data_IF_382650262280
#
_entry.id   IF_382650262280
#
_cell.length_a   1.000
_cell.length_b   1.000
_cell.length_c   1.000
_cell.angle_alpha   90.00
_cell.angle_beta   90.00
_cell.angle_gamma   90.00
#
_symmetry.space_group_name_H-M   'P 1'
#
loop_
_entity.id
_entity.type
_entity.pdbx_description
1 polymer ?
#
# COMPACT_ATOMS: atom_id res chain seq x y z
N UNK A 1 17.27 12.77 1.76
CA UNK A 1 17.69 10.83 2.10
C UNK A 1 17.45 10.00 0.79
N UNK A 2 18.49 9.85 0.39
CA UNK A 2 18.55 8.90 -1.24
C UNK A 2 19.59 7.83 -0.65
N UNK A 3 19.75 7.41 0.16
CA UNK A 3 21.14 5.81 0.79
C UNK A 3 19.82 5.03 1.06
N UNK A 4 20.89 3.75 0.77
CA UNK A 4 20.11 2.52 1.16
C UNK A 4 20.29 2.25 2.48
N UNK A 5 19.45 1.86 2.89
CA UNK A 5 19.25 1.06 3.96
C UNK A 5 19.98 0.14 4.42
N UNK A 6 20.01 0.02 6.12
CA UNK A 6 20.91 -1.27 6.44
C UNK A 6 20.00 -2.38 6.06
N UNK A 7 20.06 -3.81 5.35
CA UNK A 7 18.95 -4.71 5.24
C UNK A 7 18.37 -5.03 6.74
N UNK A 8 17.62 -5.94 7.00
CA UNK A 8 17.28 -6.21 8.38
C UNK A 8 17.51 -7.62 8.57
N UNK A 9 18.36 -8.51 8.31
CA UNK A 9 19.51 -9.33 8.52
C UNK A 9 20.92 -8.61 8.63
N UNK A 10 20.80 -7.63 8.84
CA UNK A 10 22.64 -7.34 9.36
C UNK A 10 22.23 -5.83 9.90
N UNK A 11 21.20 -4.91 10.71
CA UNK A 11 20.56 -3.80 11.73
C UNK A 11 21.43 -4.19 12.41
N UNK A 12 22.11 -5.15 13.38
CA UNK A 12 22.54 -5.32 14.47
C UNK A 12 24.13 -4.80 13.87
N UNK A 13 24.58 -4.85 13.40
CA UNK A 13 26.40 -4.68 12.59
C UNK A 13 26.23 -2.88 12.90
N UNK A 14 24.75 -2.32 12.64
CA UNK A 14 24.67 -0.64 12.76
C UNK A 14 24.79 -0.30 14.37
N UNK A 15 24.94 -1.32 15.13
CA UNK A 15 24.72 -1.10 16.92
C UNK A 15 26.36 -1.24 17.28
N UNK A 16 26.83 -2.52 16.85
CA UNK A 16 28.50 -3.21 16.73
C UNK A 16 29.26 -2.83 16.26
N UNK A 17 29.54 -2.46 15.25
CA UNK A 17 30.36 -2.28 14.25
C UNK A 17 31.44 -0.97 14.55
N UNK A 18 32.36 -1.26 14.28
CA UNK A 18 33.20 0.07 14.39
C UNK A 18 32.30 1.46 14.03
N UNK A 19 32.75 2.45 14.50
CA UNK A 19 31.45 3.76 13.67
C UNK A 19 32.12 4.11 12.51
N UNK A 20 33.67 3.71 12.53
CA UNK A 20 34.64 4.02 10.99
C UNK A 20 34.11 2.95 9.82
N UNK A 21 33.29 1.69 9.99
CA UNK A 21 32.45 0.95 9.21
C UNK A 21 31.20 1.12 8.88
N UNK A 22 30.63 1.94 9.56
CA UNK A 22 29.20 2.70 9.06
C UNK A 22 28.65 3.50 8.65
N UNK A 23 28.25 3.85 7.38
CA UNK A 23 27.95 4.94 6.77
C UNK A 23 27.03 5.90 6.95
N UNK A 24 26.55 5.74 8.42
CA UNK A 24 25.78 6.41 9.37
C UNK A 24 26.37 7.20 9.96
N UNK A 25 26.16 8.66 10.40
CA UNK A 25 27.33 9.55 11.48
C UNK A 25 27.07 8.92 13.24
N UNK A 26 25.89 7.94 13.32
CA UNK A 26 26.43 7.55 14.44
C UNK A 26 25.55 6.65 14.17
N UNK A 27 26.42 4.82 15.64
CA UNK A 27 25.87 4.01 15.80
C UNK A 27 23.81 4.17 15.59
N UNK A 28 22.94 3.27 15.52
CA UNK A 28 21.75 2.72 15.70
C UNK A 28 21.79 2.82 17.46
N UNK A 29 20.80 3.60 17.90
CA UNK A 29 20.90 4.07 19.43
C UNK A 29 19.56 3.10 20.04
N UNK A 30 18.32 2.89 18.90
CA UNK A 30 16.95 2.59 19.13
C UNK A 30 16.60 1.90 18.56
N UNK A 31 16.03 0.99 18.40
CA UNK A 31 15.29 -0.16 18.02
C UNK A 31 13.50 -0.47 18.52
N UNK A 32 12.41 -0.38 17.13
CA UNK A 32 12.13 -1.11 17.37
C UNK A 32 10.84 -2.13 16.88
N UNK A 33 11.22 -2.97 16.86
CA UNK A 33 10.40 -4.45 16.73
C UNK A 33 8.86 -4.11 16.80
N UNK A 34 8.19 -3.93 16.09
CA UNK A 34 6.59 -3.67 15.82
C UNK A 34 5.85 -5.44 14.99
N UNK A 35 5.22 -6.05 15.73
CA UNK A 35 4.44 -7.19 15.03
C UNK A 35 5.70 -8.64 14.66
N UNK A 36 6.75 -8.40 14.62
CA UNK A 36 8.25 -8.46 14.23
C UNK A 36 9.08 -9.22 15.53
N UNK A 37 10.19 -10.34 14.93
CA UNK A 37 10.70 -10.91 15.99
C UNK A 37 12.14 -12.13 15.47
N UNK A 38 13.33 -12.06 15.90
CA UNK A 38 14.78 -12.05 15.16
C UNK A 38 14.81 -13.54 15.37
N UNK A 39 13.44 -14.34 15.50
CA UNK A 39 14.39 -15.78 16.05
C UNK A 39 14.13 -16.75 14.40
N UNK A 40 13.59 -15.66 12.92
CA UNK A 40 13.78 -16.37 11.83
C UNK A 40 15.13 -16.04 11.15
N UNK A 41 16.33 -14.92 11.65
CA UNK A 41 17.38 -14.28 11.38
C UNK A 41 18.95 -14.99 11.86
N UNK A 42 19.69 -15.10 11.24
CA UNK A 42 21.09 -15.69 11.34
C UNK A 42 21.90 -14.58 12.14
N UNK A 43 23.06 -15.31 13.38
CA UNK A 43 23.73 -14.09 13.68
C UNK A 43 23.28 -14.15 15.26
N UNK A 44 22.32 -14.74 15.72
CA UNK A 44 21.78 -14.69 17.23
C UNK A 44 22.85 -13.87 18.37
N UNK A 45 23.75 -14.71 18.55
CA UNK A 45 24.79 -14.01 19.41
C UNK A 45 25.11 -12.57 19.35
N UNK A 46 25.02 -11.94 18.10
CA UNK A 46 25.72 -11.16 17.38
C UNK A 46 23.99 -9.80 17.94
N UNK A 47 23.13 -10.25 17.36
CA UNK A 47 21.94 -9.57 17.70
C UNK A 47 21.77 -9.31 19.01
N UNK A 48 22.01 -10.31 20.32
CA UNK A 48 21.85 -10.43 21.67
C UNK A 48 22.72 -9.17 22.01
N UNK A 49 24.06 -9.23 21.31
CA UNK A 49 25.14 -8.14 21.86
C UNK A 49 24.53 -7.03 21.23
N UNK A 50 24.08 -6.50 20.38
CA UNK A 50 23.05 -5.38 19.84
C UNK A 50 21.88 -5.08 20.52
N UNK A 51 21.15 -5.75 20.61
CA UNK A 51 20.00 -5.43 21.74
C UNK A 51 20.38 -4.95 22.98
N UNK A 52 21.62 -5.08 23.66
CA UNK A 52 22.39 -5.35 25.03
C UNK A 52 22.85 -3.92 24.76
N UNK A 53 23.41 -3.66 24.03
CA UNK A 53 23.54 -1.86 23.19
C UNK A 53 22.95 -0.71 23.19
N UNK A 54 21.75 -1.39 22.58
CA UNK A 54 20.63 0.15 22.92
C UNK A 54 20.55 0.43 23.49
N UNK A 55 20.61 1.77 23.40
CA UNK A 55 20.04 3.06 24.23
C UNK A 55 18.33 2.72 24.94
N UNK A 56 17.32 2.28 23.37
CA UNK A 56 15.88 2.17 23.76
C UNK A 56 15.64 0.91 22.96
N UNK A 57 14.95 0.10 23.71
CA UNK A 57 14.41 -1.16 22.59
C UNK A 57 12.65 -0.97 22.84
N UNK A 58 11.77 -0.81 22.01
CA UNK A 58 10.57 -0.96 22.12
C UNK A 58 9.87 -1.99 21.39
N UNK A 59 9.28 -2.66 21.81
CA UNK A 59 8.48 -4.45 21.09
C UNK A 59 6.98 -3.73 21.42
N UNK A 60 6.48 -3.81 20.02
CA UNK A 60 5.18 -4.02 19.85
C UNK A 60 4.29 -5.09 19.47
N UNK A 61 3.54 -6.15 20.54
CA UNK A 61 3.48 -7.14 20.38
C UNK A 61 2.37 -7.60 20.61
N UNK A 62 1.06 -8.86 20.23
CA UNK A 62 0.31 -9.60 21.30
C UNK A 62 1.19 -10.26 22.26
N UNK A 63 1.90 -10.76 22.26
CA UNK A 63 2.79 -11.87 22.98
C UNK A 63 3.88 -11.29 23.48
N UNK A 64 4.94 -11.78 24.00
CA UNK A 64 6.09 -11.69 24.41
C UNK A 64 7.07 -12.42 23.39
N UNK A 65 7.21 -11.60 22.96
CA UNK A 65 8.54 -12.23 21.51
C UNK A 65 10.07 -12.22 22.11
N UNK A 66 10.40 -13.24 21.09
CA UNK A 66 11.98 -14.03 21.72
C UNK A 66 13.16 -12.51 21.43
N UNK A 67 12.74 -11.42 20.81
CA UNK A 67 12.76 -9.98 21.09
C UNK A 67 13.28 -9.66 22.76
N UNK A 68 12.12 -9.38 23.30
CA UNK A 68 11.77 -9.01 24.78
C UNK A 68 13.06 -9.87 25.75
N UNK A 69 13.15 -11.51 25.47
CA UNK A 69 13.45 -12.39 26.01
C UNK A 69 15.13 -12.60 25.91
N UNK A 70 15.75 -12.18 25.05
CA UNK A 70 16.76 -12.66 24.47
C UNK A 70 17.98 -11.83 24.83
N UNK A 71 17.53 -10.40 25.58
CA UNK A 71 18.83 -9.81 26.02
C UNK A 71 18.54 -9.20 27.95
N UNK A 72 19.42 -9.42 28.05
CA UNK A 72 19.34 -9.00 30.01
C UNK A 72 19.32 -7.37 30.86
N UNK A 73 18.60 -7.14 29.43
CA UNK A 73 18.64 -4.95 30.21
C UNK A 73 17.38 -5.11 31.22
N UNK A 74 17.59 -4.53 32.17
CA UNK A 74 16.32 -3.93 33.06
C UNK A 74 15.67 -3.04 32.63
N UNK A 75 16.43 -1.74 31.80
CA UNK A 75 16.27 -0.66 31.42
C UNK A 75 16.15 -0.58 30.12
N UNK A 76 15.73 0.68 29.55
CA UNK A 76 15.22 0.97 28.05
C UNK A 76 14.77 0.13 27.42
N UNK A 77 13.94 -0.60 27.93
CA UNK A 77 13.35 -1.70 27.13
C UNK A 77 11.78 -1.88 27.37
N UNK A 78 10.83 -1.66 26.41
CA UNK A 78 9.45 -1.30 26.49
C UNK A 78 8.86 -2.35 26.12
N UNK A 79 7.81 -2.94 26.58
CA UNK A 79 6.66 -3.73 26.00
C UNK A 79 5.58 -3.09 25.78
N UNK A 80 5.02 -2.68 24.64
CA UNK A 80 3.16 -2.13 24.16
C UNK A 80 2.64 -3.10 23.63
N UNK A 81 1.69 -3.37 24.59
CA UNK A 81 0.56 -4.41 24.18
C UNK A 81 -0.20 -3.96 22.89
N UNK A 82 -0.10 -5.04 21.56
CA UNK A 82 -0.76 -4.65 20.77
C UNK A 82 -2.06 -5.78 20.98
N UNK A 83 -2.91 -5.50 19.74
CA UNK A 83 -4.08 -6.21 19.60
C UNK A 83 -3.84 -7.09 18.33
N UNK A 84 -4.19 -8.27 18.84
CA UNK A 84 -4.36 -9.33 17.74
C UNK A 84 -5.72 -8.80 16.77
N UNK A 85 -5.28 -9.81 15.39
CA UNK A 85 -6.32 -9.44 14.44
C UNK A 85 -7.59 -9.88 14.32
N UNK A 86 -7.87 -10.23 15.89
CA UNK A 86 -9.27 -10.50 16.06
C UNK A 86 -9.96 -9.38 17.30
N UNK A 87 -9.20 -8.22 17.20
CA UNK A 87 -9.56 -7.48 18.08
C UNK A 87 -9.12 -6.24 17.57
N UNK A 88 -9.25 -6.18 16.12
CA UNK A 88 -9.18 -5.00 15.63
C UNK A 88 -9.92 -5.28 14.50
N UNK A 89 -9.81 -4.24 13.06
CA UNK A 89 -10.87 -4.26 11.98
C UNK A 89 -9.90 -3.27 10.65
N UNK A 90 -10.62 -3.88 9.38
CA UNK A 90 -9.82 -2.93 7.94
C UNK A 90 -9.52 -3.97 7.06
N UNK A 91 -8.39 -3.82 6.82
CA UNK A 91 -8.44 -4.19 5.08
C UNK A 91 -6.90 -5.66 4.98
N UNK A 92 -7.05 -6.31 4.67
CA UNK A 92 -5.71 -7.63 4.40
C UNK A 92 -5.57 -7.31 2.92
N UNK A 93 -4.25 -7.99 2.74
CA UNK A 93 -3.75 -8.33 1.42
C UNK A 93 -3.58 -9.57 1.57
N UNK A 94 -4.06 -10.56 1.01
CA UNK A 94 -3.35 -12.12 0.65
C UNK A 94 -2.26 -12.09 -0.58
N UNK A 95 -1.62 -13.04 -0.66
CA UNK A 95 -0.33 -13.19 -1.41
C UNK A 95 -0.70 -13.64 -2.82
N UNK A 96 -2.25 -13.79 -2.87
CA UNK A 96 -2.97 -13.73 -4.57
C UNK A 96 -3.06 -12.56 -5.42
N UNK A 97 -3.13 -11.69 -3.94
CA UNK A 97 -3.43 -9.58 -4.39
C UNK A 97 -5.07 -9.83 -4.42
N UNK A 98 -5.40 -10.61 -3.64
CA UNK A 98 -6.97 -10.45 -3.30
C UNK A 98 -7.03 -9.53 -2.03
N UNK A 99 -7.57 -8.47 -1.81
CA UNK A 99 -7.95 -7.41 -0.68
C UNK A 99 -9.18 -7.98 0.10
N UNK A 100 -9.40 -8.42 1.75
CA UNK A 100 -10.45 -8.27 2.10
C UNK A 100 -10.65 -7.74 3.34
N UNK A 101 -11.94 -7.31 3.57
CA UNK A 101 -12.11 -6.76 4.70
C UNK A 101 -12.44 -7.48 5.94
N UNK A 102 -11.83 -7.47 7.05
CA UNK A 102 -12.25 -8.21 8.93
C UNK A 102 -12.43 -7.19 8.97
N UNK A 103 -13.42 -7.55 9.89
CA UNK A 103 -14.45 -7.09 11.08
C UNK A 103 -13.97 -7.92 12.31
N UNK A 104 -13.98 -6.66 13.49
CA UNK A 104 -13.93 -6.72 14.82
C UNK A 104 -14.79 -8.00 15.42
N UNK A 105 -14.00 -9.16 15.89
CA UNK A 105 -14.57 -10.08 16.57
C UNK A 105 -14.85 -10.26 18.25
N UNK A 106 -13.57 -9.48 18.63
CA UNK A 106 -13.79 -9.36 20.23
C UNK A 106 -12.83 -7.82 20.81
N UNK A 107 -13.55 -7.38 21.60
CA UNK A 107 -12.84 -5.99 22.37
C UNK A 107 -11.04 -6.42 22.53
N UNK A 108 -10.34 -5.53 22.52
CA UNK A 108 -9.05 -5.54 22.67
C UNK A 108 -9.00 -6.08 24.52
N UNK A 109 -8.27 -6.85 24.38
CA UNK A 109 -7.90 -7.67 25.71
C UNK A 109 -7.13 -6.40 26.70
N UNK A 110 -7.25 -6.51 28.18
CA UNK A 110 -6.54 -5.66 28.76
C UNK A 110 -6.84 -4.28 28.79
N UNK A 111 -5.08 -4.24 28.50
CA UNK A 111 -4.30 -2.56 27.92
C UNK A 111 -4.05 -2.29 26.64
N UNK A 112 -4.48 -3.57 26.15
CA UNK A 112 -3.94 -3.92 24.48
C UNK A 112 -5.03 -2.99 23.78
N UNK A 113 -3.73 -2.48 22.55
CA UNK A 113 -4.71 -1.34 21.26
C UNK A 113 -4.10 -2.21 20.27
N UNK A 114 -5.14 -1.63 19.22
CA UNK A 114 -4.83 -1.63 17.55
C UNK A 114 -3.47 -0.87 17.36
N UNK A 115 -2.96 -1.60 16.42
CA UNK A 115 -1.58 -0.83 16.24
C UNK A 115 -1.80 0.22 15.54
N UNK A 116 -2.97 0.73 14.74
CA UNK A 116 -3.14 1.97 14.36
C UNK A 116 -3.82 3.53 15.63
N UNK A 117 -4.18 2.54 16.43
CA UNK A 117 -4.12 3.40 17.44
C UNK A 117 -2.88 3.97 18.58
N UNK A 118 -2.20 2.86 18.85
CA UNK A 118 -0.63 2.89 19.13
C UNK A 118 0.19 4.43 18.17
N UNK A 119 -0.52 4.18 17.28
CA UNK A 119 0.71 4.80 15.96
C UNK A 119 0.14 6.26 16.00
N UNK A 120 -1.59 6.55 16.43
CA UNK A 120 -1.66 7.79 16.34
C UNK A 120 -1.39 8.51 17.87
N UNK A 121 -1.42 7.48 18.84
CA UNK A 121 -0.50 8.39 20.21
C UNK A 121 0.76 8.68 20.23
N UNK A 122 1.66 7.66 19.25
CA UNK A 122 2.81 8.35 19.02
C UNK A 122 3.27 9.44 18.34
N UNK A 123 2.55 9.35 17.60
CA UNK A 123 2.67 10.67 16.25
C UNK A 123 2.13 11.88 16.95
N UNK A 124 0.70 11.57 18.09
CA UNK A 124 0.27 13.15 19.08
C UNK A 124 1.71 13.28 19.87
N UNK A 125 1.64 12.26 20.32
CA UNK A 125 3.29 12.85 21.60
C UNK A 125 4.72 12.95 20.64
N UNK A 126 5.14 12.87 19.52
CA UNK A 126 5.77 12.95 18.59
C UNK A 126 5.46 14.84 17.90
N UNK A 127 4.14 15.11 17.58
CA UNK A 127 3.63 16.77 17.54
C UNK A 127 3.61 16.52 16.09
N UNK A 128 3.22 15.71 15.64
CA UNK A 128 3.54 15.37 13.78
C UNK A 128 1.57 14.56 13.44
N UNK A 129 1.13 14.35 14.77
CA UNK A 129 -0.67 14.18 14.03
C UNK A 129 -1.42 14.41 13.16
N UNK A 130 -1.17 16.22 13.78
CA UNK A 130 -2.16 16.81 12.47
C UNK A 130 -1.75 16.73 11.32
N UNK A 131 -0.53 16.62 11.03
CA UNK A 131 0.23 16.79 9.53
C UNK A 131 -0.29 15.46 9.19
N UNK A 132 0.38 14.03 9.93
CA UNK A 132 -0.05 12.82 9.33
C UNK A 132 -1.42 12.29 9.44
N UNK A 133 -2.59 12.75 9.66
CA UNK A 133 -4.14 12.08 9.88
C UNK A 133 -4.71 13.45 9.68
N UNK A 134 -4.17 14.37 8.70
CA UNK A 134 -4.90 15.51 7.99
C UNK A 134 -6.30 15.07 7.09
N UNK A 135 -6.07 13.92 6.77
CA UNK A 135 -7.14 13.31 5.82
C UNK A 135 -7.94 12.34 6.78
N UNK A 136 -7.70 11.73 7.97
CA UNK A 136 -7.91 10.24 8.80
C UNK A 136 -9.09 11.00 9.87
N UNK A 137 -10.33 10.76 9.84
CA UNK A 137 -11.13 11.05 10.95
C UNK A 137 -10.10 10.27 12.64
N UNK A 138 -10.61 10.91 13.83
CA UNK A 138 -9.95 10.04 15.08
C UNK A 138 -11.21 10.28 16.21
N UNK A 139 -11.46 9.53 16.19
CA UNK A 139 -12.31 9.49 17.64
C UNK A 139 -12.09 8.24 18.82
N UNK A 140 -11.91 9.60 20.09
CA UNK A 140 -11.26 9.13 21.24
C UNK A 140 -9.93 7.89 21.17
N UNK A 141 -9.13 8.83 20.48
CA UNK A 141 -7.48 8.56 19.92
C UNK A 141 -7.21 7.31 19.27
N UNK A 142 -8.32 6.75 18.76
CA UNK A 142 -8.36 6.00 17.49
C UNK A 142 -9.14 6.11 16.34
N UNK A 143 -7.90 6.01 15.26
CA UNK A 143 -8.15 7.04 14.04
C UNK A 143 -9.20 5.88 13.34
N UNK A 144 -9.85 6.46 12.33
CA UNK A 144 -11.17 5.91 11.80
C UNK A 144 -10.32 4.58 10.51
N UNK A 145 -10.36 3.30 10.67
CA UNK A 145 -9.68 2.91 9.83
C UNK A 145 -10.01 2.52 8.13
N UNK A 146 -11.44 2.92 7.77
CA UNK A 146 -11.46 3.49 6.79
C UNK A 146 -10.85 4.73 6.07
N UNK A 147 -10.80 5.46 6.43
CA UNK A 147 -9.98 6.80 6.31
C UNK A 147 -8.79 6.58 5.70
N UNK A 148 -8.34 5.75 6.23
CA UNK A 148 -6.76 5.23 6.36
C UNK A 148 -6.85 4.24 4.74
N UNK A 149 -7.76 3.31 4.82
CA UNK A 149 -7.95 2.80 3.04
C UNK A 149 -8.29 3.72 2.24
N UNK A 150 -9.08 4.57 2.69
CA UNK A 150 -9.40 5.89 1.48
C UNK A 150 -8.15 6.47 1.21
N UNK A 151 -7.37 6.63 2.16
CA UNK A 151 -6.15 7.80 2.08
C UNK A 151 -5.18 7.01 1.34
N UNK A 152 -4.93 6.10 1.54
CA UNK A 152 -4.06 4.82 0.81
C UNK A 152 -4.70 4.47 -0.61
N UNK A 153 -6.51 4.77 -1.08
CA UNK A 153 -6.83 4.77 -2.60
C UNK A 153 -6.73 6.47 -3.14
N UNK A 154 -6.30 7.56 -2.38
CA UNK A 154 -6.11 8.48 -3.00
C UNK A 154 -4.45 8.54 -3.08
N UNK A 155 -3.85 7.81 -2.62
CA UNK A 155 -2.02 8.26 -2.64
C UNK A 155 -1.65 7.48 -3.55
N UNK A 156 -2.41 5.95 -4.13
CA UNK A 156 -1.61 5.27 -5.00
C UNK A 156 -2.31 4.97 -6.56
N UNK A 157 -2.68 5.89 -7.06
CA UNK A 157 -2.17 6.39 -8.61
C UNK A 157 -1.66 5.51 -9.35
N UNK A 158 -0.51 5.85 -9.09
CA UNK A 158 0.85 5.49 -9.72
C UNK A 158 0.79 3.63 -9.58
N UNK A 159 0.18 3.50 -8.51
CA UNK A 159 0.56 1.55 -8.52
C UNK A 159 -0.73 1.01 -8.98
N UNK A 160 -1.95 1.44 -8.85
CA UNK A 160 -3.33 0.65 -9.22
C UNK A 160 -3.82 0.13 -7.83
N UNK A 161 -4.16 0.80 -7.06
CA UNK A 161 -4.83 0.60 -5.50
C UNK A 161 -5.91 1.52 -5.37
N UNK A 162 -6.14 1.70 -6.06
CA UNK A 162 -7.24 2.85 -6.10
C UNK A 162 -9.29 3.18 -5.69
N UNK A 163 -9.11 1.63 -6.30
CA UNK A 163 -10.28 1.12 -6.78
C UNK A 163 -10.87 0.41 -5.72
N UNK A 164 -10.49 0.09 -4.41
CA UNK A 164 -10.21 -1.22 -3.43
C UNK A 164 -10.53 0.06 -1.93
N UNK A 165 -12.13 0.48 -2.13
CA UNK A 165 -12.37 1.01 -0.66
C UNK A 165 -13.12 0.03 0.52
N UNK A 166 -13.18 0.54 1.41
CA UNK A 166 -13.91 -0.27 2.33
C UNK A 166 -14.94 -0.73 2.23
N UNK A 167 -16.22 0.21 1.41
CA UNK A 167 -17.13 -0.03 1.09
C UNK A 167 -17.49 -1.25 0.35
N UNK A 168 -16.69 -1.14 -0.82
CA UNK A 168 -16.77 -2.31 -1.62
C UNK A 168 -15.54 -3.47 -1.09
N UNK A 169 -14.86 -3.41 -0.59
CA UNK A 169 -14.31 -4.25 -0.10
C UNK A 169 -15.19 -5.15 1.30
N UNK A 170 -16.31 -4.61 1.71
CA UNK A 170 -17.12 -5.01 2.80
C UNK A 170 -18.47 -5.58 2.00
N UNK A 171 -18.61 -5.07 0.81
CA UNK A 171 -19.23 -5.35 -0.13
C UNK A 171 -19.61 -6.94 -0.70
N UNK A 172 -18.18 -6.91 -1.09
CA UNK A 172 -17.63 -8.34 -1.24
C UNK A 172 -17.42 -9.45 -0.29
N UNK A 173 -17.47 -9.15 0.82
CA UNK A 173 -16.99 -9.88 2.24
C UNK A 173 -18.11 -10.42 2.75
N UNK A 174 -19.51 -9.61 2.35
CA UNK A 174 -20.91 -9.88 2.39
C UNK A 174 -21.31 -10.51 1.41
N UNK A 175 -21.06 -10.72 0.33
CA UNK A 175 -21.46 -11.29 -0.77
C UNK A 175 -20.83 -12.88 -1.53
N UNK A 176 -19.62 -12.99 -0.48
CA UNK A 176 -19.00 -14.39 -0.84
C UNK A 176 -19.12 -15.19 -1.88
N UNK A 177 -20.55 -15.61 -1.40
CA UNK A 177 -21.16 -17.04 -2.04
C UNK A 177 -21.51 -16.82 -3.50
N UNK A 178 -21.60 -15.42 -4.06
CA UNK A 178 -21.88 -15.59 -5.34
C UNK A 178 -20.10 -15.53 -6.51
N UNK A 179 -18.93 -15.89 -5.84
CA UNK A 179 -17.85 -15.81 -6.41
C UNK A 179 -17.73 -17.41 -6.99
N UNK A 180 -17.32 -17.20 -8.00
CA UNK A 180 -16.44 -18.53 -8.22
C UNK A 180 -15.54 -18.95 -7.95
N UNK A 181 -15.70 -19.94 -7.04
CA UNK A 181 -14.30 -20.55 -6.23
C UNK A 181 -12.85 -21.17 -7.38
N UNK A 182 -13.03 -20.64 -8.54
CA UNK A 182 -11.79 -21.53 -9.56
C UNK A 182 -11.33 -20.14 -10.23
N UNK A 183 -12.11 -19.37 -10.56
CA UNK A 183 -12.25 -18.09 -11.91
C UNK A 183 -11.98 -16.54 -10.59
N UNK A 184 -12.95 -16.83 -8.92
CA UNK A 184 -13.04 -16.04 -8.53
C UNK A 184 -14.03 -14.63 -8.75
N UNK A 185 -14.41 -15.20 -10.16
CA UNK A 185 -15.02 -14.15 -10.47
C UNK A 185 -16.59 -14.08 -10.06
N UNK A 186 -17.09 -13.15 -9.63
CA UNK A 186 -18.74 -13.16 -9.08
C UNK A 186 -19.66 -13.74 -10.41
N UNK A 187 -20.95 -14.24 -10.17
CA UNK A 187 -21.50 -14.67 -11.25
C UNK A 187 -22.72 -14.25 -10.61
N UNK A 188 -23.35 -13.03 -10.89
CA UNK A 188 -24.57 -12.47 -10.35
C UNK A 188 -24.83 -11.86 -8.78
N UNK A 189 -25.52 -11.15 -8.40
CA UNK A 189 -25.46 -10.38 -7.39
C UNK A 189 -25.09 -9.26 -7.56
N UNK A 190 -24.98 -8.49 -6.11
CA UNK A 190 -24.26 -7.27 -5.81
C UNK A 190 -22.56 -6.64 -6.59
N UNK A 191 -22.21 -7.88 -6.73
CA UNK A 191 -20.76 -8.20 -7.12
C UNK A 191 -20.52 -8.14 -8.59
N UNK A 192 -21.49 -8.96 -9.37
CA UNK A 192 -21.26 -9.73 -10.94
C UNK A 192 -20.09 -9.05 -11.76
N UNK A 193 -19.44 -9.29 -12.13
CA UNK A 193 -18.48 -9.39 -12.71
C UNK A 193 -17.50 -9.40 -11.82
N UNK A 194 -17.19 -8.49 -10.77
CA UNK A 194 -15.79 -8.31 -10.20
C UNK A 194 -14.86 -9.58 -9.56
N UNK A 195 -13.97 -9.76 -9.63
CA UNK A 195 -13.04 -10.45 -9.08
C UNK A 195 -13.10 -10.36 -6.99
N UNK A 196 -12.91 -11.47 -6.66
CA UNK A 196 -12.82 -11.34 -5.40
C UNK A 196 -11.71 -10.75 -4.68
N UNK A 197 -12.60 -9.58 -3.66
CA UNK A 197 -11.48 -9.05 -3.12
C UNK A 197 -10.24 -8.09 -4.07
N UNK A 198 -11.07 -7.96 -5.27
CA UNK A 198 -10.52 -7.10 -6.38
C UNK A 198 -9.20 -6.84 -6.57
N UNK A 199 -8.42 -7.92 -7.10
CA UNK A 199 -6.98 -8.50 -6.87
C UNK A 199 -6.04 -7.06 -7.55
N UNK A 200 -5.28 -6.93 -7.44
CA UNK A 200 -3.98 -6.03 -7.82
C UNK A 200 -3.62 -5.90 -9.02
N UNK A 201 -3.79 -5.04 -10.32
CA UNK A 201 -4.35 -3.87 -10.05
C UNK A 201 -6.21 -3.66 -9.83
N UNK A 202 -6.33 -2.49 -8.90
CA UNK A 202 -7.43 -2.27 -9.12
C UNK A 202 -7.74 -0.72 -9.40
N UNK A 203 -8.54 -0.09 -10.67
CA UNK A 203 -7.76 1.48 -11.20
C UNK A 203 -9.14 2.02 -11.13
N UNK A 204 -9.03 3.43 -11.35
CA UNK A 204 -9.99 4.35 -11.04
C UNK A 204 -10.61 4.70 -9.19
N UNK A 205 -11.78 5.42 -9.56
CA UNK A 205 -12.24 5.41 -8.08
C UNK A 205 -12.91 4.31 -8.10
N UNK A 206 -13.42 4.61 -6.77
CA UNK A 206 -14.32 2.89 -6.40
C UNK A 206 -15.29 3.21 -7.16
N UNK A 207 -16.01 4.36 -7.39
CA UNK A 207 -17.10 4.60 -8.31
C UNK A 207 -17.26 4.01 -9.79
N UNK A 208 -15.92 3.87 -10.22
CA UNK A 208 -15.65 3.32 -11.41
C UNK A 208 -16.01 1.93 -11.37
N UNK A 209 -16.00 1.47 -10.59
CA UNK A 209 -16.11 -0.27 -10.07
C UNK A 209 -15.23 -1.37 -10.75
N UNK A 210 -13.68 -0.56 -11.47
CA UNK A 210 -13.02 -1.45 -11.64
C UNK A 210 -12.86 -2.92 -11.19
N UNK A 211 -13.03 -3.71 -11.81
CA UNK A 211 -13.16 -5.45 -11.09
C UNK A 211 -12.09 -5.74 -10.55
N UNK A 212 -10.78 -5.17 -11.31
CA UNK A 212 -9.83 -5.86 -10.12
C UNK A 212 -8.82 -7.29 -11.74
N UNK A 213 -7.71 -7.48 -11.59
CA UNK A 213 -7.33 -7.81 -12.29
C UNK A 213 -6.28 -9.17 -11.93
N UNK A 214 -7.18 -10.23 -11.80
CA UNK A 214 -6.65 -11.70 -11.67
C UNK A 214 -5.68 -12.17 -12.11
N UNK A 215 -5.30 -11.66 -13.25
CA UNK A 215 -4.52 -12.53 -13.89
C UNK A 215 -3.64 -11.07 -14.57
N UNK A 216 -2.65 -10.73 -14.38
CA UNK A 216 -2.02 -9.85 -15.35
C UNK A 216 -0.73 -9.93 -16.30
N UNK A 217 -1.34 -9.21 -17.40
CA UNK A 217 -0.85 -9.24 -18.78
C UNK A 217 -1.90 -10.39 -19.76
N UNK A 218 -3.38 -10.82 -18.91
CA UNK A 218 -4.22 -10.94 -20.15
C UNK A 218 -4.63 -9.42 -20.56
N UNK A 219 -4.19 -9.82 -21.98
CA UNK A 219 -4.64 -8.84 -23.67
C UNK A 219 -5.92 -8.80 -24.13
N UNK A 220 -6.47 -10.76 -23.71
CA UNK A 220 -7.35 -11.03 -23.80
C UNK A 220 -8.90 -10.25 -23.34
N UNK A 221 -8.45 -9.25 -22.63
CA UNK A 221 -9.89 -8.31 -22.31
C UNK A 221 -9.55 -6.90 -22.25
N UNK A 222 -10.52 -6.29 -22.53
CA UNK A 222 -10.31 -4.78 -22.21
C UNK A 222 -9.77 -4.64 -20.73
N UNK A 223 -8.82 -3.33 -20.58
CA UNK A 223 -8.43 -3.11 -19.14
C UNK A 223 -9.35 -2.80 -18.24
N UNK A 224 -10.40 -1.73 -18.31
CA UNK A 224 -11.72 -1.78 -17.87
C UNK A 224 -12.44 -3.22 -16.93
N UNK A 225 -12.34 -4.49 -18.05
CA UNK A 225 -12.87 -5.57 -17.27
C UNK A 225 -11.93 -6.03 -16.48
N UNK A 226 -10.52 -5.50 -16.10
CA UNK A 226 -9.95 -6.35 -15.82
C UNK A 226 -8.66 -7.03 -15.83
N UNK A 227 -8.53 -6.83 -17.50
CA UNK A 227 -7.66 -7.22 -18.17
C UNK A 227 -5.88 -6.47 -18.06
N UNK A 228 -4.95 -6.62 -18.88
CA UNK A 228 -3.49 -5.69 -18.71
C UNK A 228 -2.97 -6.00 -19.70
N UNK A 229 -2.44 -4.83 -20.20
CA UNK A 229 -1.58 -5.27 -21.16
C UNK A 229 0.00 -4.49 -20.11
N UNK A 230 1.44 -5.08 -20.89
CA UNK A 230 3.04 -4.70 -20.33
C UNK A 230 2.76 -3.02 -20.66
N UNK A 231 3.33 -2.46 -19.45
CA UNK A 231 3.52 -0.76 -19.49
C UNK A 231 5.14 -0.57 -19.14
N UNK A 232 5.70 0.04 -19.89
CA UNK A 232 7.04 0.26 -19.91
C UNK A 232 7.23 1.99 -18.66
N UNK A 233 7.65 1.33 -17.68
CA UNK A 233 7.67 2.36 -16.16
C UNK A 233 9.18 2.84 -16.31
N UNK A 234 10.16 2.29 -16.57
CA UNK A 234 11.74 2.75 -16.95
C UNK A 234 11.82 3.45 -18.07
N UNK A 235 11.31 4.04 -18.56
CA UNK A 235 11.51 4.70 -20.04
C UNK A 235 11.31 4.08 -21.07
N UNK A 236 11.15 4.92 -22.12
CA UNK A 236 10.73 3.98 -23.52
C UNK A 236 12.25 3.71 -24.55
N UNK A 237 13.41 3.68 -24.18
CA UNK A 237 14.57 3.21 -24.51
C UNK A 237 15.84 2.67 -23.66
N UNK A 238 16.22 1.85 -23.94
CA UNK A 238 17.45 1.61 -23.12
C UNK A 238 18.68 1.63 -24.31
N UNK A 239 20.05 1.92 -23.86
CA UNK A 239 21.31 1.74 -25.00
C UNK A 239 20.48 1.58 -26.77
N UNK A 240 19.88 2.75 -26.95
CA UNK A 240 18.99 2.68 -28.49
C UNK A 240 18.17 1.76 -28.59
N UNK A 241 17.94 0.46 -27.99
CA UNK A 241 16.35 -0.34 -27.89
C UNK A 241 15.34 0.16 -27.64
N UNK A 242 14.33 -0.14 -28.03
CA UNK A 242 12.56 0.45 -27.58
C UNK A 242 12.27 -0.56 -26.56
N UNK A 243 11.77 0.15 -25.43
CA UNK A 243 11.42 -0.77 -23.99
C UNK A 243 9.94 -0.61 -24.63
N UNK A 244 9.37 -0.56 -25.37
CA UNK A 244 7.87 -0.43 -25.57
C UNK A 244 7.76 -1.69 -26.11
N UNK A 245 5.93 -2.20 -25.79
CA UNK A 245 5.45 -3.79 -26.17
C UNK A 245 5.26 -3.05 -27.71
N UNK A 246 5.46 -4.51 -28.28
CA UNK A 246 5.55 -4.72 -29.91
C UNK A 246 4.02 -5.11 -30.12
N UNK A 247 3.02 -5.18 -30.73
CA UNK A 247 2.31 -6.24 -30.88
C UNK A 247 1.21 -6.40 -29.57
N UNK A 248 1.29 -6.04 -28.57
CA UNK A 248 0.85 -6.40 -27.32
C UNK A 248 0.36 -5.41 -26.56
N UNK A 249 -1.31 -5.71 -26.68
CA UNK A 249 -2.09 -4.32 -25.80
C UNK A 249 -3.40 -5.43 -25.65
N UNK A 250 -4.27 -4.57 -25.31
CA UNK A 250 -5.50 -4.86 -24.51
C UNK A 250 -7.18 -5.26 -25.96
N UNK A 251 -7.44 -5.97 -25.98
CA UNK A 251 -8.59 -6.49 -26.87
C UNK A 251 -9.55 -4.87 -26.98
N UNK A 252 -9.61 -4.53 -27.86
CA UNK A 252 -10.39 -3.53 -28.18
C UNK A 252 -9.73 -2.09 -28.04
N UNK A 253 -8.33 -2.28 -27.69
CA UNK A 253 -7.25 -1.04 -27.93
C UNK A 253 -7.41 -0.34 -29.27
N UNK A 254 -7.26 0.59 -29.24
CA UNK A 254 -7.23 2.13 -30.20
C UNK A 254 -5.63 2.22 -31.06
N UNK A 255 -4.83 1.61 -29.51
CA UNK A 255 -3.47 1.67 -29.46
C UNK A 255 -2.76 0.00 -29.86
N UNK A 256 -2.30 -0.15 -30.71
CA UNK A 256 -1.63 -1.50 -31.13
C UNK A 256 -0.26 -1.87 -30.43
N UNK A 257 0.41 -0.90 -30.41
CA UNK A 257 1.44 -0.95 -29.51
C UNK A 257 1.94 -0.13 -27.97
N UNK A 258 2.53 -0.47 -27.39
CA UNK A 258 3.33 0.28 -26.06
C UNK A 258 3.55 1.78 -26.67
N UNK A 259 3.31 2.41 -25.69
CA UNK A 259 3.15 3.84 -25.38
C UNK A 259 3.81 4.76 -24.48
N UNK A 260 4.41 6.02 -24.86
CA UNK A 260 4.69 6.58 -23.41
C UNK A 260 3.71 7.02 -22.63
N UNK A 261 4.05 7.29 -21.81
CA UNK A 261 3.16 7.99 -20.41
C UNK A 261 1.97 8.73 -20.91
N UNK A 262 0.90 8.36 -20.45
CA UNK A 262 -0.12 9.34 -21.38
C UNK A 262 -0.59 10.71 -20.35
N UNK A 263 -0.21 12.14 -20.82
CA UNK A 263 -0.58 13.21 -20.61
C UNK A 263 -1.33 13.58 -21.56
N UNK A 264 -2.57 15.01 -20.33
CA UNK A 264 -3.34 15.44 -21.24
C UNK A 264 -3.64 16.21 -22.76
N UNK A 265 -1.82 16.40 -23.30
CA UNK A 265 -1.09 16.70 -24.13
C UNK A 265 -1.79 15.63 -25.54
N UNK A 266 -1.14 14.37 -25.03
CA UNK A 266 -1.54 13.16 -25.05
C UNK A 266 -2.73 13.12 -25.97
N UNK A 267 -3.50 13.11 -24.76
CA UNK A 267 -5.04 12.84 -25.26
C UNK A 267 -5.89 13.54 -26.33
N UNK A 268 -5.39 14.96 -26.09
CA UNK A 268 -5.79 15.76 -26.90
C UNK A 268 -5.62 16.01 -28.23
N UNK A 269 -4.14 15.45 -28.59
CA UNK A 269 -3.03 15.27 -29.36
C UNK A 269 -4.18 13.50 -30.27
N UNK A 270 -4.61 12.73 -29.44
CA UNK A 270 -5.41 11.63 -30.32
C UNK A 270 -6.84 12.18 -30.17
N UNK A 271 -7.59 13.37 -30.31
CA UNK A 271 -8.83 14.00 -29.64
C UNK A 271 -9.70 12.97 -28.70
N UNK A 272 -8.97 11.95 -27.72
CA UNK A 272 -9.77 11.50 -26.63
C UNK A 272 -9.96 12.38 -25.45
N UNK A 273 -9.80 13.72 -25.51
CA UNK A 273 -9.90 14.74 -24.45
C UNK A 273 -11.40 15.11 -24.59
N UNK A 274 -11.92 14.66 -25.82
CA UNK A 274 -13.43 14.84 -25.68
C UNK A 274 -14.47 13.75 -24.98
N UNK A 275 -13.80 12.90 -24.35
CA UNK A 275 -14.45 11.76 -23.83
C UNK A 275 -13.78 11.74 -21.99
N UNK A 276 -13.85 12.98 -21.88
CA UNK A 276 -13.58 13.63 -20.55
C UNK A 276 -15.12 13.97 -19.89
N UNK A 277 -15.22 13.63 -19.07
CA UNK A 277 -16.55 14.19 -18.81
C UNK A 277 -16.17 15.94 -17.65
N UNK A 278 -17.07 16.66 -17.65
CA UNK A 278 -17.32 17.83 -17.16
C UNK A 278 -16.30 18.41 -16.02
N UNK A 279 -16.29 17.12 -14.95
CA UNK A 279 -16.39 16.96 -13.84
C UNK A 279 -14.46 16.46 -13.94
N UNK A 280 -13.44 15.50 -14.53
CA UNK A 280 -12.79 15.26 -14.72
C UNK A 280 -11.94 16.50 -15.24
N UNK A 281 -12.73 16.80 -16.55
CA UNK A 281 -12.17 17.70 -17.42
C UNK A 281 -11.59 19.09 -16.02
N UNK A 282 -12.98 19.41 -15.37
CA UNK A 282 -12.84 20.85 -14.46
C UNK A 282 -11.37 20.44 -12.92
N UNK A 283 -11.40 19.16 -12.91
CA UNK A 283 -10.04 18.37 -11.85
C UNK A 283 -8.80 18.61 -12.59
N UNK A 284 -8.92 18.07 -14.18
CA UNK A 284 -7.47 18.23 -14.45
C UNK A 284 -6.44 19.36 -14.74
N UNK A 285 -8.04 20.97 -15.29
CA UNK A 285 -7.62 21.72 -15.51
C UNK A 285 -7.63 22.58 -13.92
N UNK A 286 -7.62 22.27 -12.96
CA UNK A 286 -7.89 22.80 -11.58
C UNK A 286 -6.15 22.31 -11.25
N UNK A 287 -5.77 21.02 -10.97
CA UNK A 287 -4.48 20.18 -10.89
C UNK A 287 -3.50 21.04 -11.99
N UNK A 288 -3.82 21.25 -13.42
CA UNK A 288 -2.62 21.43 -14.62
C UNK A 288 -2.50 23.41 -14.28
N UNK A 289 -3.13 23.78 -14.04
CA UNK A 289 -2.83 25.68 -13.62
C UNK A 289 -2.72 26.19 -15.20
N UNK A 290 -1.92 26.37 -15.35
CA UNK A 290 -1.34 27.11 -16.48
C UNK A 290 -0.65 26.42 -17.67
N UNK A 291 -0.60 25.41 -16.95
CA UNK A 291 0.29 24.01 -18.14
C UNK A 291 -0.76 22.57 -17.93
N UNK A 292 -1.88 22.61 -18.19
CA UNK A 292 -2.62 21.45 -18.25
C UNK A 292 -2.39 20.24 -18.89
N UNK A 293 -1.05 20.73 -20.38
CA UNK A 293 -0.38 19.74 -20.79
C UNK A 293 0.35 18.42 -20.39
N UNK A 294 0.72 18.86 -19.22
CA UNK A 294 1.98 18.40 -18.49
C UNK A 294 1.07 17.37 -17.40
N UNK A 295 -0.26 17.35 -17.52
CA UNK A 295 -0.96 17.01 -16.37
C UNK A 295 -1.44 15.32 -16.71
N UNK A 296 -0.94 14.33 -16.08
CA UNK A 296 -0.91 12.79 -16.62
C UNK A 296 -1.15 11.81 -15.55
N UNK A 297 -1.61 10.78 -15.85
CA UNK A 297 -2.65 9.83 -15.26
C UNK A 297 -1.99 9.74 -13.84
N UNK A 298 -1.27 9.62 -13.53
CA UNK A 298 -0.56 9.63 -11.90
C UNK A 298 -0.93 10.61 -10.78
N UNK A 299 -0.97 11.86 -11.37
CA UNK A 299 -1.73 13.21 -10.92
C UNK A 299 -3.15 13.63 -11.00
N UNK A 300 -3.40 12.90 -11.89
CA UNK A 300 -5.18 13.37 -12.26
C UNK A 300 -6.05 12.76 -11.31
N UNK A 301 -6.05 13.32 -10.26
CA UNK A 301 -7.19 12.75 -9.37
C UNK A 301 -8.76 12.08 -9.31
N UNK A 302 -9.19 12.86 -10.56
CA UNK A 302 -10.54 12.06 -11.23
C UNK A 302 -10.12 11.04 -12.12
N UNK A 303 -9.21 10.45 -12.65
CA UNK A 303 -8.97 8.84 -13.28
C UNK A 303 -9.49 9.11 -14.57
N UNK A 304 -9.64 10.46 -15.10
CA UNK A 304 -9.82 10.63 -16.48
C UNK A 304 -9.32 10.47 -17.50
N UNK A 305 -7.78 10.16 -17.19
CA UNK A 305 -6.43 10.51 -18.07
C UNK A 305 -6.08 9.21 -17.85
#
# INVERSE_FOLDING_TARGET
>A
MSAKGIPVSRWFDGVIEDPAQIEQPNPIQGMVFWGHAPNSQTRLPDMKRALEQLDTLVVVDPYPTMTAVMQDRSDGVYLLPAATQFETYGSVTASNRSIQWREKVVEPLFEARPDHDVMYLLARKFGFAEKMFKNIGVEDDAPIVEDITHEINRGMWTIGYTGQSPERLRKHMANQKTFDRTTLQAVGGPCDGDYYGMPWPAWGTPEMGHPGTPILYDTSKPVAEGGLCFRARFGVEREGENLLAEGSHPVGSEIEDGYPEFTMAMLSKLGWDKDLSAQERSIIEGIGGNDIGKVNWKTDLSGGI
#
